data_IF_536754635085
#
_entry.id   IF_536754635085
#
_cell.length_a   1.000
_cell.length_b   1.000
_cell.length_c   1.000
_cell.angle_alpha   90.00
_cell.angle_beta   90.00
_cell.angle_gamma   90.00
#
_symmetry.space_group_name_H-M   'P 1'
#
loop_
_entity.id
_entity.type
_entity.pdbx_description
1 polymer ?
#
# COMPACT_ATOMS: atom_id res chain seq x y z
N UNK A 1 47.67 23.05 12.21
CA UNK A 1 46.87 21.69 12.80
C UNK A 1 47.75 20.57 12.24
N UNK A 2 47.86 19.84 12.98
CA UNK A 2 49.22 18.83 13.00
C UNK A 2 48.38 17.77 11.84
N UNK A 3 48.85 17.28 10.79
CA UNK A 3 48.46 15.93 9.78
C UNK A 3 48.08 15.36 10.84
N UNK A 4 48.42 14.66 11.61
CA UNK A 4 48.21 13.97 13.00
C UNK A 4 46.49 13.68 13.50
N UNK A 5 46.55 14.57 13.65
CA UNK A 5 44.71 15.58 14.50
C UNK A 5 43.79 15.02 13.33
N UNK A 6 44.25 15.61 11.79
CA UNK A 6 43.10 15.34 10.89
C UNK A 6 42.78 13.74 10.31
N UNK A 7 43.67 13.10 10.43
CA UNK A 7 43.27 11.10 10.33
C UNK A 7 42.86 10.69 11.21
N UNK A 8 42.55 11.51 12.63
CA UNK A 8 41.67 10.95 13.53
C UNK A 8 40.51 11.26 13.96
N UNK A 9 40.42 12.15 13.13
CA UNK A 9 38.73 12.92 12.87
C UNK A 9 38.18 12.43 12.07
N UNK A 10 38.53 11.41 11.07
CA UNK A 10 38.11 10.96 9.86
C UNK A 10 37.84 9.02 9.94
N UNK A 11 38.69 8.96 11.18
CA UNK A 11 38.20 7.78 11.21
C UNK A 11 37.09 7.57 12.24
N UNK A 12 36.92 8.55 12.96
CA UNK A 12 35.83 8.43 14.10
C UNK A 12 34.25 8.16 13.61
N UNK A 13 34.44 8.95 12.18
CA UNK A 13 32.82 8.98 11.53
C UNK A 13 32.33 7.98 10.29
N UNK A 14 33.17 7.04 10.61
CA UNK A 14 33.10 5.88 9.49
C UNK A 14 32.37 4.43 9.77
N UNK A 15 31.90 4.44 11.36
CA UNK A 15 31.03 3.74 12.10
C UNK A 15 29.65 4.02 12.75
N UNK A 16 29.19 5.09 12.04
CA UNK A 16 27.36 5.03 12.55
C UNK A 16 26.94 3.69 11.65
N UNK A 17 26.40 2.73 12.13
CA UNK A 17 25.29 1.89 12.11
C UNK A 17 24.31 2.55 10.88
N UNK A 18 24.32 2.21 9.75
CA UNK A 18 23.05 2.82 8.90
C UNK A 18 21.89 1.78 9.64
N UNK A 19 21.07 2.45 9.86
CA UNK A 19 19.68 1.86 10.48
C UNK A 19 18.99 2.14 9.33
N UNK A 20 19.37 1.36 8.02
CA UNK A 20 18.45 1.31 7.40
C UNK A 20 16.94 0.65 8.14
N UNK A 21 16.04 1.55 8.45
CA UNK A 21 14.77 1.41 8.66
C UNK A 21 14.31 -0.10 7.86
N UNK A 22 14.27 -1.09 8.56
CA UNK A 22 13.46 -1.99 7.65
C UNK A 22 11.95 -1.24 7.23
N UNK A 23 11.65 -2.14 6.17
CA UNK A 23 9.92 -2.12 5.72
C UNK A 23 9.33 -2.77 7.19
N UNK A 24 8.37 -2.00 7.47
CA UNK A 24 7.30 -2.73 9.00
C UNK A 24 6.87 -3.53 8.18
N UNK A 25 6.93 -4.39 9.33
CA UNK A 25 6.17 -5.77 9.51
C UNK A 25 4.67 -5.24 9.23
N UNK A 26 4.13 -6.23 7.80
CA UNK A 26 2.61 -6.30 8.03
C UNK A 26 2.06 -7.45 7.52
N UNK A 27 0.47 -7.30 7.73
CA UNK A 27 -0.12 -8.70 7.86
C UNK A 27 -1.50 -8.11 8.02
N UNK A 28 -2.76 -9.01 6.57
CA UNK A 28 -4.19 -8.47 6.66
C UNK A 28 -4.88 -9.54 6.44
N UNK A 29 -5.68 -9.75 7.29
CA UNK A 29 -7.18 -10.91 6.42
C UNK A 29 -8.17 -9.83 6.38
N UNK A 30 -9.24 -9.83 5.48
CA UNK A 30 -10.30 -9.08 4.97
C UNK A 30 -11.42 -10.23 4.22
N UNK A 31 -11.98 -9.44 4.62
CA UNK A 31 -13.43 -9.20 3.52
C UNK A 31 -13.28 -8.42 2.48
N UNK A 32 -13.82 -9.12 1.14
CA UNK A 32 -13.45 -8.28 -0.16
C UNK A 32 -15.26 -8.36 -0.78
N UNK A 33 -15.72 -7.25 -0.65
CA UNK A 33 -16.96 -7.74 -1.94
C UNK A 33 -16.82 -6.57 -3.26
N UNK A 34 -16.57 -7.22 -4.14
CA UNK A 34 -16.50 -6.93 -5.37
C UNK A 34 -17.04 -6.45 -6.14
N UNK A 35 -17.50 -5.45 -7.15
CA UNK A 35 -18.88 -5.58 -8.62
C UNK A 35 -17.79 -5.15 -9.61
N UNK A 36 -17.94 -5.59 -10.61
CA UNK A 36 -16.92 -5.75 -12.16
C UNK A 36 -18.34 -5.50 -13.15
N UNK A 37 -17.62 -4.62 -13.80
CA UNK A 37 -18.70 -4.80 -15.28
C UNK A 37 -18.30 -5.94 -16.11
N UNK A 38 -17.04 -6.69 -15.73
CA UNK A 38 -16.55 -7.41 -16.74
C UNK A 38 -17.74 -9.02 -16.87
N UNK A 39 -17.28 -9.81 -17.51
CA UNK A 39 -18.09 -10.98 -17.75
C UNK A 39 -17.40 -11.87 -16.37
N UNK A 40 -17.89 -12.98 -15.57
CA UNK A 40 -17.35 -13.94 -14.55
C UNK A 40 -17.44 -15.43 -15.18
N UNK A 41 -16.01 -15.77 -15.33
CA UNK A 41 -14.72 -14.90 -14.47
C UNK A 41 -14.23 -14.03 -15.31
N UNK A 42 -13.38 -13.23 -14.89
CA UNK A 42 -12.92 -12.19 -15.62
C UNK A 42 -11.85 -13.02 -17.11
N UNK A 43 -11.82 -12.34 -17.82
CA UNK A 43 -11.44 -13.10 -19.40
C UNK A 43 -9.96 -12.63 -18.85
N UNK A 44 -9.67 -11.47 -19.13
CA UNK A 44 -8.29 -11.06 -18.61
C UNK A 44 -7.49 -11.95 -17.73
N UNK A 45 -7.77 -12.28 -17.23
CA UNK A 45 -6.84 -13.49 -16.33
C UNK A 45 -6.25 -14.42 -16.84
N UNK A 46 -7.46 -14.73 -18.03
CA UNK A 46 -6.80 -16.60 -18.76
C UNK A 46 -6.80 -15.63 -20.33
N UNK A 47 -6.21 -14.54 -20.15
CA UNK A 47 -5.82 -14.24 -21.83
C UNK A 47 -6.63 -13.98 -22.97
N UNK A 48 -7.85 -13.91 -22.57
CA UNK A 48 -9.20 -13.82 -23.19
C UNK A 48 -9.31 -12.18 -23.65
N UNK A 49 -9.99 -12.22 -24.65
CA UNK A 49 -10.52 -10.74 -24.58
C UNK A 49 -11.89 -10.54 -24.42
N UNK A 50 -12.60 -9.08 -23.87
CA UNK A 50 -13.45 -8.73 -23.11
C UNK A 50 -13.78 -7.72 -24.56
N UNK A 51 -15.18 -7.26 -24.69
CA UNK A 51 -15.32 -5.67 -25.17
C UNK A 51 -16.07 -4.97 -24.59
N UNK A 52 -15.77 -5.39 -22.70
CA UNK A 52 -16.12 -4.64 -21.92
C UNK A 52 -14.77 -3.62 -21.22
N UNK A 53 -15.47 -2.41 -20.98
CA UNK A 53 -14.41 -1.87 -19.89
C UNK A 53 -14.04 -2.72 -19.04
N UNK A 54 -12.77 -2.40 -18.49
CA UNK A 54 -12.79 -3.04 -16.72
C UNK A 54 -12.90 -2.08 -15.29
N UNK A 55 -14.07 -1.81 -15.58
CA UNK A 55 -14.54 -0.90 -14.33
C UNK A 55 -15.26 -1.29 -13.24
N UNK A 56 -14.71 -1.23 -11.81
CA UNK A 56 -15.07 -2.14 -11.21
C UNK A 56 -14.79 -1.36 -9.57
N UNK A 57 -15.34 -1.87 -8.45
CA UNK A 57 -15.10 -1.73 -7.01
C UNK A 57 -15.14 -2.22 -6.60
N UNK A 58 -14.24 -2.46 -5.21
CA UNK A 58 -13.81 -3.05 -4.07
C UNK A 58 -14.31 -2.55 -2.25
N UNK A 59 -14.95 -2.77 -1.81
CA UNK A 59 -15.36 -2.81 -0.62
C UNK A 59 -14.24 -3.69 0.39
N UNK A 60 -13.29 -3.09 0.96
CA UNK A 60 -12.44 -4.43 1.98
C UNK A 60 -12.91 -3.52 3.36
N UNK A 61 -13.31 -4.96 4.39
CA UNK A 61 -13.06 -4.83 5.22
C UNK A 61 -12.34 -5.62 6.41
N UNK A 62 -11.47 -5.05 6.92
CA UNK A 62 -9.93 -5.59 7.68
C UNK A 62 -10.50 -6.36 8.71
N UNK A 63 -10.39 -7.67 8.46
CA UNK A 63 -10.90 -8.27 9.58
C UNK A 63 -9.58 -8.79 11.44
N UNK A 64 -8.55 -9.19 10.40
CA UNK A 64 -7.39 -8.76 11.55
C UNK A 64 -6.21 -8.20 10.66
N UNK A 65 -5.24 -7.68 11.55
CA UNK A 65 -3.86 -7.46 10.76
C UNK A 65 -2.90 -6.59 11.74
N UNK A 66 -2.01 -6.31 11.24
CA UNK A 66 -1.12 -5.32 11.36
C UNK A 66 -0.24 -4.22 11.20
N UNK A 67 0.47 -3.39 10.95
CA UNK A 67 1.25 -2.66 10.44
C UNK A 67 2.44 -2.13 11.62
N UNK A 68 3.30 -3.09 12.12
CA UNK A 68 4.35 -2.44 13.09
C UNK A 68 3.62 -2.77 14.00
N UNK A 69 3.36 -1.83 15.13
CA UNK A 69 2.59 -1.94 16.42
C UNK A 69 1.31 -1.42 16.20
N UNK A 70 0.70 -1.01 14.77
CA UNK A 70 -0.34 -0.46 14.98
C UNK A 70 -1.69 -1.44 14.63
N UNK A 71 -2.58 -1.66 15.06
CA UNK A 71 -3.70 -2.79 14.68
C UNK A 71 -5.10 -1.86 13.32
N UNK A 72 -5.02 -2.96 12.51
CA UNK A 72 -5.14 -2.77 11.50
C UNK A 72 -7.45 -2.96 11.84
N UNK A 73 -7.97 -3.54 12.23
CA UNK A 73 -8.96 -4.37 12.70
C UNK A 73 -9.95 -3.00 12.59
N UNK A 74 -11.24 -3.63 11.89
CA UNK A 74 -12.14 -2.72 11.62
C UNK A 74 -11.88 -1.87 10.70
N UNK A 75 -10.98 -1.11 10.15
CA UNK A 75 -10.77 -0.34 9.01
C UNK A 75 -11.44 -0.89 7.92
N UNK A 76 -12.46 0.02 7.16
CA UNK A 76 -12.90 -0.39 5.78
C UNK A 76 -12.86 1.22 4.95
N UNK A 77 -12.61 0.20 3.84
CA UNK A 77 -12.48 1.58 2.88
C UNK A 77 -12.96 0.98 1.42
N UNK A 78 -13.30 1.92 0.48
CA UNK A 78 -13.65 1.49 -1.28
C UNK A 78 -12.71 2.01 -2.14
N UNK A 79 -12.69 0.90 -2.35
CA UNK A 79 -11.73 1.10 -3.93
C UNK A 79 -12.61 0.99 -4.76
N UNK A 80 -12.07 1.72 -5.72
CA UNK A 80 -12.90 2.28 -7.18
C UNK A 80 -12.09 2.20 -8.26
N UNK A 81 -12.06 1.67 -9.30
CA UNK A 81 -11.44 2.02 -10.52
C UNK A 81 -11.42 1.66 -12.07
N UNK A 82 -11.14 2.37 -13.02
CA UNK A 82 -10.99 1.88 -14.49
C UNK A 82 -10.02 0.96 -14.52
N UNK A 83 -9.54 -0.44 -14.34
CA UNK A 83 -8.00 -0.87 -14.90
C UNK A 83 -6.94 -0.45 -15.54
N UNK A 84 -5.61 0.32 -15.44
CA UNK A 84 -4.87 0.87 -16.03
C UNK A 84 -4.73 2.04 -16.26
N UNK A 85 -5.89 2.87 -16.37
CA UNK A 85 -6.10 4.07 -15.94
C UNK A 85 -5.87 4.73 -14.87
N UNK A 86 -7.26 4.65 -13.68
CA UNK A 86 -7.17 5.42 -12.49
C UNK A 86 -8.14 4.48 -11.28
N UNK A 87 -7.44 4.81 -10.36
CA UNK A 87 -8.08 4.22 -9.04
C UNK A 87 -8.49 5.43 -7.81
N UNK A 88 -9.22 5.27 -7.06
CA UNK A 88 -9.73 6.57 -5.82
C UNK A 88 -10.67 5.36 -5.06
N UNK A 89 -9.31 5.59 -3.80
CA UNK A 89 -9.82 4.93 -2.27
C UNK A 89 -10.69 6.31 -1.25
N UNK A 90 -11.76 5.19 -1.01
CA UNK A 90 -12.83 6.45 0.13
C UNK A 90 -12.91 5.81 1.19
N UNK A 91 -12.91 6.63 1.91
CA UNK A 91 -11.79 6.13 3.47
C UNK A 91 -13.13 6.72 4.53
N UNK A 92 -14.08 6.19 5.63
CA UNK A 92 -15.05 6.50 6.29
C UNK A 92 -14.02 7.75 7.17
N UNK A 93 -15.05 8.84 7.49
CA UNK A 93 -14.67 9.77 8.43
C UNK A 93 -14.52 9.59 9.63
N UNK A 94 -15.11 8.17 10.07
CA UNK A 94 -15.37 7.33 11.61
C UNK A 94 -13.67 7.28 11.98
N UNK A 95 -12.76 7.08 11.09
CA UNK A 95 -11.38 6.57 11.65
C UNK A 95 -10.72 7.90 12.29
N UNK A 96 -10.33 7.31 13.08
CA UNK A 96 -9.59 8.01 14.17
C UNK A 96 -7.81 8.28 13.43
N UNK A 97 -7.48 9.20 14.09
CA UNK A 97 -6.34 9.45 13.95
C UNK A 97 -4.87 8.83 13.52
N UNK A 98 -4.69 7.72 14.66
CA UNK A 98 -4.22 6.65 14.56
C UNK A 98 -4.47 4.96 13.21
N UNK A 99 -5.50 4.93 13.46
CA UNK A 99 -6.39 4.26 12.03
C UNK A 99 -5.92 4.69 10.79
N UNK A 100 -6.14 6.25 10.64
CA UNK A 100 -6.12 6.60 9.28
C UNK A 100 -4.67 7.02 9.28
N UNK A 101 -3.44 7.00 9.65
CA UNK A 101 -1.85 6.96 9.67
C UNK A 101 -1.51 5.21 9.74
N UNK A 102 -2.35 4.76 10.35
CA UNK A 102 -1.85 2.79 9.90
C UNK A 102 -2.18 2.49 8.44
N UNK A 103 -3.77 2.93 7.77
CA UNK A 103 -4.29 3.05 6.91
C UNK A 103 -3.70 3.45 5.39
N UNK A 104 -2.79 4.72 5.91
CA UNK A 104 -1.55 5.69 5.11
C UNK A 104 -0.68 4.66 5.08
N UNK A 105 0.12 4.25 5.75
CA UNK A 105 1.00 3.30 5.77
C UNK A 105 1.03 1.80 5.11
N UNK A 106 -0.46 1.66 5.36
CA UNK A 106 -0.39 0.38 4.59
C UNK A 106 -0.99 0.18 2.69
N UNK A 107 -1.20 1.36 2.70
CA UNK A 107 -1.70 1.72 1.20
C UNK A 107 -0.37 1.42 0.45
N UNK A 108 0.52 1.71 0.22
CA UNK A 108 1.74 1.62 -0.55
C UNK A 108 2.55 0.14 -0.57
N UNK A 109 1.90 -0.45 0.89
CA UNK A 109 2.80 -1.77 0.81
C UNK A 109 1.95 -3.02 0.31
N UNK A 110 0.62 -2.51 0.72
CA UNK A 110 -0.27 -4.02 0.63
C UNK A 110 -1.00 -3.52 -0.83
N UNK A 111 -0.98 -2.84 -1.46
CA UNK A 111 -1.58 -1.81 -2.53
C UNK A 111 -0.91 -0.91 -3.20
N UNK A 112 0.64 -1.28 -3.85
CA UNK A 112 1.43 -0.27 -3.93
C UNK A 112 1.35 -1.01 -5.91
N UNK A 113 0.92 -1.82 -5.81
CA UNK A 113 0.58 -2.47 -7.35
C UNK A 113 -0.39 -1.66 -8.33
N UNK A 114 -1.63 -1.29 -7.65
CA UNK A 114 -2.50 -0.83 -8.25
C UNK A 114 -2.52 0.59 -8.60
N UNK A 115 -1.01 1.46 -7.53
CA UNK A 115 -0.30 2.63 -7.84
C UNK A 115 0.41 2.45 -9.13
N UNK A 116 0.95 1.51 -9.28
CA UNK A 116 1.80 1.30 -10.52
C UNK A 116 1.20 0.82 -12.14
N UNK A 117 -0.50 0.65 -11.81
CA UNK A 117 -0.76 -0.20 -12.88
C UNK A 117 -1.76 1.22 -13.47
N UNK A 118 -2.35 2.17 -12.11
CA UNK A 118 -2.69 3.09 -12.17
C UNK A 118 -1.19 3.84 -13.41
N UNK A 119 -1.76 4.17 -14.27
CA UNK A 119 -1.19 5.53 -15.47
C UNK A 119 -1.75 6.69 -15.18
N UNK A 120 -1.20 7.87 -14.57
CA UNK A 120 -0.99 8.80 -14.49
C UNK A 120 -1.25 9.27 -15.90
N UNK A 121 -2.52 10.05 -15.57
CA UNK A 121 -3.27 10.45 -16.88
C UNK A 121 -2.15 12.01 -16.83
#
# INVERSE_FOLDING_TARGET
>A
MKRRDFNFVLGAAAVAPSVLAAAPTWSLEANVAECCSCEIPCPCNFGRATKLRCDGNRLIEIEKGWLGDADLAGIRFLVTFEMGKWSRIYINESLDDAQMESLEGLLPLAFGWFMRQAQTI
#
